data_IF_139194130095
#
_entry.id   IF_139194130095
#
_cell.length_a   1.000
_cell.length_b   1.000
_cell.length_c   1.000
_cell.angle_alpha   90.00
_cell.angle_beta   90.00
_cell.angle_gamma   90.00
#
_symmetry.space_group_name_H-M   'P 1'
#
loop_
_entity.id
_entity.type
_entity.pdbx_description
1 polymer ?
#
# COMPACT_ATOMS: atom_id res chain seq x y z
N UNK A 1 4.29 22.01 -25.39
CA UNK A 1 2.75 22.04 -24.29
C UNK A 1 3.53 22.54 -23.20
N UNK A 2 3.33 24.45 -22.96
CA UNK A 2 3.93 25.15 -21.75
C UNK A 2 3.97 24.28 -20.55
N UNK A 3 5.12 24.24 -20.20
CA UNK A 3 5.07 23.50 -18.64
C UNK A 3 4.63 24.21 -17.65
N UNK A 4 3.34 24.23 -16.75
CA UNK A 4 2.56 24.83 -15.91
C UNK A 4 4.29 25.46 -14.70
N UNK A 5 3.80 26.50 -14.19
CA UNK A 5 4.90 27.10 -13.28
C UNK A 5 4.05 26.36 -11.83
N UNK A 6 5.20 26.03 -11.37
CA UNK A 6 4.61 25.58 -9.96
C UNK A 6 4.10 26.19 -9.12
N UNK A 7 3.81 27.33 -9.46
CA UNK A 7 2.59 28.17 -8.37
C UNK A 7 1.39 27.84 -8.67
N UNK A 8 1.55 27.79 -10.97
CA UNK A 8 0.10 27.66 -11.53
C UNK A 8 -0.65 26.07 -10.85
N UNK A 9 0.37 25.38 -10.93
CA UNK A 9 0.55 23.75 -10.90
C UNK A 9 -0.60 23.81 -8.93
N UNK A 10 0.02 24.30 -8.28
CA UNK A 10 0.02 24.34 -6.89
C UNK A 10 -1.31 25.30 -7.11
N UNK A 11 -1.91 26.00 -7.60
CA UNK A 11 -3.09 27.03 -7.79
C UNK A 11 -4.29 25.72 -8.35
N UNK A 12 -3.68 25.15 -9.27
CA UNK A 12 -4.58 23.82 -10.02
C UNK A 12 -5.01 22.70 -9.00
N UNK A 13 -4.43 22.52 -8.52
CA UNK A 13 -3.99 20.96 -7.33
C UNK A 13 -5.22 22.15 -5.99
N UNK A 14 -4.79 22.90 -5.59
CA UNK A 14 -5.69 23.64 -4.86
C UNK A 14 -7.52 23.73 -5.23
N UNK A 15 -7.60 23.91 -6.43
CA UNK A 15 -8.73 24.32 -7.07
C UNK A 15 -9.51 22.87 -7.24
N UNK A 16 -8.80 21.80 -7.33
CA UNK A 16 -9.25 20.10 -7.77
C UNK A 16 -9.72 19.79 -6.27
N UNK A 17 -8.49 19.93 -5.52
CA UNK A 17 -8.69 19.52 -3.80
C UNK A 17 -9.89 20.39 -3.06
N UNK A 18 -10.08 21.52 -3.54
CA UNK A 18 -11.37 22.18 -3.13
C UNK A 18 -12.94 21.35 -4.11
N UNK A 19 -12.61 20.91 -4.95
CA UNK A 19 -13.95 20.08 -5.48
C UNK A 19 -14.05 19.27 -5.00
N UNK A 20 -13.20 18.16 -4.16
CA UNK A 20 -13.70 16.83 -3.45
C UNK A 20 -14.80 17.37 -2.26
N UNK A 21 -15.48 16.76 -2.64
CA UNK A 21 -16.84 16.77 -1.57
C UNK A 21 -16.42 16.34 -0.14
N UNK A 22 -15.86 17.27 0.73
CA UNK A 22 -15.68 16.97 1.98
C UNK A 22 -16.39 16.03 2.62
N UNK A 23 -16.26 14.84 3.46
CA UNK A 23 -17.05 14.13 3.83
C UNK A 23 -18.57 15.06 4.57
N UNK A 24 -19.26 15.16 4.16
CA UNK A 24 -20.55 15.81 4.17
C UNK A 24 -21.23 14.80 6.13
N UNK A 25 -21.39 16.00 6.75
CA UNK A 25 -22.17 15.80 8.54
C UNK A 25 -22.52 14.44 8.11
N UNK A 26 -23.75 14.30 7.03
CA UNK A 26 -24.35 12.83 6.90
C UNK A 26 -23.53 11.71 6.97
N UNK A 27 -22.84 12.17 6.21
CA UNK A 27 -21.41 10.99 5.93
C UNK A 27 -20.55 10.66 7.29
N UNK A 28 -20.29 11.83 7.59
CA UNK A 28 -19.81 11.22 9.30
C UNK A 28 -20.72 10.52 10.48
N UNK A 29 -21.85 11.21 10.10
CA UNK A 29 -23.02 10.69 11.42
C UNK A 29 -22.88 8.70 11.08
N UNK A 30 -22.87 8.45 9.79
CA UNK A 30 -23.26 7.28 9.34
C UNK A 30 -21.66 6.76 9.30
N UNK A 31 -20.91 6.81 9.30
CA UNK A 31 -19.30 6.80 9.11
C UNK A 31 -19.62 6.30 11.25
N UNK A 32 -20.00 7.40 12.01
CA UNK A 32 -19.84 7.29 13.44
C UNK A 32 -21.02 6.07 14.06
N UNK A 33 -22.14 6.08 13.37
CA UNK A 33 -23.23 4.95 13.55
C UNK A 33 -22.42 3.12 13.25
N UNK A 34 -21.92 3.00 11.97
CA UNK A 34 -21.18 2.17 11.94
C UNK A 34 -20.09 1.41 13.14
N UNK A 35 -19.71 2.02 13.61
CA UNK A 35 -18.82 1.93 14.82
C UNK A 35 -19.89 1.85 15.98
N UNK A 36 -20.73 2.59 16.26
CA UNK A 36 -21.79 2.05 17.53
C UNK A 36 -21.23 1.12 18.31
N UNK A 37 -21.28 0.20 18.11
CA UNK A 37 -20.99 -1.09 19.12
C UNK A 37 -19.52 -1.74 19.35
N UNK A 38 -18.47 -0.59 18.35
CA UNK A 38 -16.96 -0.77 18.27
C UNK A 38 -16.44 -0.15 19.39
N UNK A 39 -15.50 -0.98 20.16
CA UNK A 39 -15.02 -0.12 21.66
C UNK A 39 -13.57 -0.03 20.95
N UNK A 40 -13.14 -0.50 20.31
CA UNK A 40 -11.62 -0.01 19.92
C UNK A 40 -11.10 0.02 18.10
N UNK A 41 -10.48 1.22 17.94
CA UNK A 41 -10.73 1.34 16.60
C UNK A 41 -9.42 1.47 15.97
N UNK A 42 -8.60 0.92 15.53
CA UNK A 42 -7.23 1.15 14.61
C UNK A 42 -7.08 1.48 12.98
N UNK A 43 -5.92 2.35 12.98
CA UNK A 43 -6.17 2.28 11.38
C UNK A 43 -4.93 1.81 10.76
N UNK A 44 -4.60 1.49 9.50
CA UNK A 44 -3.19 2.05 8.87
C UNK A 44 -3.33 3.10 8.85
N UNK A 45 -1.93 3.53 7.90
CA UNK A 45 -1.73 5.23 8.05
C UNK A 45 -1.94 5.42 6.34
N UNK A 46 -1.03 4.37 5.53
CA UNK A 46 -0.80 4.61 4.46
C UNK A 46 -2.04 4.46 3.46
N UNK A 47 -2.88 5.10 2.21
CA UNK A 47 -3.71 5.41 1.57
C UNK A 47 -5.34 4.81 2.44
N UNK A 48 -4.96 5.16 4.31
CA UNK A 48 -5.87 4.98 5.23
C UNK A 48 -6.12 6.50 5.98
N UNK A 49 -5.07 6.61 6.66
CA UNK A 49 -5.23 8.10 7.42
C UNK A 49 -4.69 9.38 5.93
N UNK A 50 -3.90 8.69 5.72
CA UNK A 50 -3.22 9.59 4.79
C UNK A 50 -3.54 9.28 2.97
N UNK A 51 -3.38 10.17 2.37
CA UNK A 51 -3.67 9.83 1.19
C UNK A 51 -2.45 10.86 0.24
N UNK A 52 -2.50 9.73 -0.87
CA UNK A 52 -1.35 9.94 -2.06
C UNK A 52 -2.24 10.61 -2.96
N UNK A 53 -0.92 11.71 -3.67
CA UNK A 53 -2.12 12.14 -5.17
C UNK A 53 -1.24 10.68 -6.08
N UNK A 54 -2.21 10.13 -6.78
CA UNK A 54 -1.78 8.60 -7.15
C UNK A 54 -0.77 8.97 -8.41
N UNK A 55 -1.14 9.63 -8.88
CA UNK A 55 -0.40 10.52 -10.61
C UNK A 55 0.83 10.47 -9.89
N UNK A 56 1.28 11.32 -9.10
CA UNK A 56 2.54 11.79 -8.97
C UNK A 56 3.40 10.53 -8.67
N UNK A 57 2.40 9.80 -7.88
CA UNK A 57 3.80 8.96 -6.53
C UNK A 57 3.63 7.79 -7.92
N UNK A 58 2.68 7.38 -8.97
CA UNK A 58 2.84 6.58 -9.47
C UNK A 58 4.57 6.79 -10.40
N UNK A 59 4.55 7.82 -11.14
CA UNK A 59 5.48 8.91 -11.52
C UNK A 59 6.96 8.05 -11.03
N UNK A 60 6.95 8.45 -9.41
CA UNK A 60 8.15 8.77 -8.76
C UNK A 60 8.21 7.91 -8.25
N UNK A 61 7.57 6.53 -8.40
CA UNK A 61 7.83 4.90 -8.18
C UNK A 61 8.79 4.58 -8.95
N UNK A 62 8.22 4.76 -10.18
CA UNK A 62 8.62 4.30 -11.51
C UNK A 62 9.86 4.75 -12.21
N UNK A 63 9.90 6.56 -11.98
CA UNK A 63 11.37 7.10 -12.16
C UNK A 63 12.28 6.43 -10.85
N UNK A 64 11.83 6.45 -9.82
CA UNK A 64 12.93 5.75 -8.94
C UNK A 64 13.35 4.35 -9.00
N UNK A 65 12.52 3.40 -9.66
CA UNK A 65 12.68 2.05 -10.11
C UNK A 65 14.07 2.08 -11.53
N UNK A 66 13.54 3.21 -12.79
CA UNK A 66 14.46 3.63 -13.47
C UNK A 66 16.04 4.23 -13.43
N UNK A 67 15.90 4.70 -12.11
CA UNK A 67 17.24 5.44 -11.82
C UNK A 67 18.12 4.17 -11.11
N UNK A 68 17.58 3.43 -10.37
CA UNK A 68 18.23 2.16 -9.65
C UNK A 68 18.45 1.06 -11.06
N UNK A 69 17.89 0.95 -11.60
CA UNK A 69 17.95 0.03 -12.69
C UNK A 69 19.42 0.72 -13.79
N UNK A 70 19.01 2.00 -14.01
CA UNK A 70 20.17 2.53 -14.85
C UNK A 70 21.56 2.69 -13.76
N UNK A 71 21.25 3.23 -12.83
CA UNK A 71 22.75 3.37 -12.14
C UNK A 71 23.47 2.56 -11.84
N UNK A 72 22.66 1.28 -11.34
CA UNK A 72 23.10 -0.05 -10.65
C UNK A 72 23.43 -1.09 -11.89
N UNK A 73 22.36 -1.05 -12.59
CA UNK A 73 21.95 -2.66 -13.78
C UNK A 73 22.58 -2.11 -15.19
N UNK A 74 23.18 -0.78 -15.41
CA UNK A 74 23.42 -0.89 -16.72
C UNK A 74 22.04 -0.31 -17.73
N UNK A 75 21.08 -0.74 -17.46
CA UNK A 75 19.77 -0.66 -18.39
C UNK A 75 19.87 1.10 -18.86
N UNK A 76 19.47 0.85 -20.27
CA UNK A 76 19.11 2.50 -21.27
C UNK A 76 18.18 3.58 -20.38
N UNK A 77 18.70 4.45 -20.78
CA UNK A 77 17.68 5.65 -20.42
C UNK A 77 16.31 5.53 -21.01
N UNK A 78 15.88 4.64 -22.41
CA UNK A 78 14.84 4.35 -22.70
C UNK A 78 13.93 3.63 -22.12
N UNK A 79 14.51 3.01 -20.69
CA UNK A 79 13.17 2.71 -19.65
C UNK A 79 12.43 4.03 -18.95
N UNK A 80 13.15 5.07 -18.89
CA UNK A 80 12.33 6.56 -18.28
C UNK A 80 11.20 6.94 -18.36
N UNK A 81 10.11 7.11 -17.35
CA UNK A 81 9.20 7.48 -17.54
C UNK A 81 8.24 8.08 -19.01
N UNK A 82 9.36 9.68 -18.93
CA UNK A 82 9.27 10.49 -20.25
C UNK A 82 9.36 9.47 -22.05
N UNK A 83 10.03 8.34 -21.68
CA UNK A 83 9.86 7.74 -22.66
C UNK A 83 8.62 6.95 -23.03
N UNK A 84 7.87 6.70 -22.22
CA UNK A 84 6.79 5.80 -22.25
C UNK A 84 5.38 5.86 -21.47
N UNK A 85 5.47 7.44 -21.19
CA UNK A 85 4.62 8.06 -19.96
C UNK A 85 2.99 7.37 -20.24
N UNK A 86 2.68 7.39 -21.42
CA UNK A 86 1.14 7.18 -21.95
C UNK A 86 1.03 5.60 -21.86
N UNK A 87 2.26 4.56 -21.97
CA UNK A 87 2.47 3.20 -21.39
C UNK A 87 2.21 3.09 -20.45
N UNK A 88 3.40 3.84 -19.23
CA UNK A 88 3.39 3.77 -17.80
C UNK A 88 1.81 3.65 -17.05
N UNK A 89 0.92 5.25 -17.94
CA UNK A 89 0.22 5.82 -17.12
C UNK A 89 -1.78 4.76 -17.44
N UNK A 90 -1.28 3.72 -18.15
CA UNK A 90 -2.28 3.10 -18.35
C UNK A 90 -1.95 1.43 -18.36
N UNK A 91 -0.70 0.92 -17.93
CA UNK A 91 -0.34 0.30 -17.37
C UNK A 91 0.22 -0.05 -16.21
N UNK A 92 0.06 0.58 -15.05
CA UNK A 92 0.17 0.68 -13.74
C UNK A 92 -1.15 0.66 -12.63
N UNK A 93 -1.04 -0.82 -12.61
CA UNK A 93 -2.08 -1.39 -11.87
C UNK A 93 -1.58 -2.66 -11.40
N UNK A 94 -2.46 -2.95 -9.90
CA UNK A 94 -2.52 -4.33 -9.30
C UNK A 94 -3.02 -5.44 -9.79
N UNK A 95 -3.07 -6.59 -9.33
CA UNK A 95 -4.03 -7.98 -9.58
C UNK A 95 -3.66 -8.22 -10.69
N UNK A 96 -1.97 -8.59 -10.75
CA UNK A 96 -1.87 -8.89 -12.12
C UNK A 96 -0.72 -9.89 -11.61
N UNK A 97 -0.64 -11.20 -12.67
CA UNK A 97 0.48 -12.41 -12.78
C UNK A 97 1.54 -11.80 -13.77
N UNK A 98 2.32 -11.67 -13.42
CA UNK A 98 4.09 -11.64 -14.50
C UNK A 98 4.58 -12.96 -14.26
N UNK A 99 4.11 -13.32 -15.40
CA UNK A 99 4.99 -14.94 -16.04
C UNK A 99 6.05 -14.70 -16.49
N UNK A 100 7.48 -14.21 -15.48
CA UNK A 100 8.73 -13.70 -15.83
C UNK A 100 9.61 -14.91 -16.53
N UNK A 101 8.87 -16.32 -16.71
CA UNK A 101 9.46 -17.17 -17.39
C UNK A 101 9.07 -16.99 -18.86
N UNK A 102 8.11 -16.30 -19.11
CA UNK A 102 7.66 -16.32 -20.66
C UNK A 102 7.99 -14.86 -20.88
N UNK A 103 8.31 -13.67 -19.92
CA UNK A 103 7.99 -12.02 -20.21
C UNK A 103 6.36 -11.60 -20.32
N UNK A 104 5.22 -12.48 -19.54
CA UNK A 104 4.21 -12.42 -19.98
C UNK A 104 3.88 -11.20 -18.58
N UNK A 105 2.86 -10.20 -18.65
CA UNK A 105 1.77 -10.13 -17.34
C UNK A 105 -0.08 -10.52 -18.11
N UNK A 106 -0.82 -11.24 -16.79
CA UNK A 106 -2.02 -11.84 -17.44
C UNK A 106 -3.00 -10.96 -16.32
N UNK A 107 -3.50 -10.73 -17.00
CA UNK A 107 -5.04 -11.01 -15.79
C UNK A 107 -5.99 -11.96 -15.67
N UNK A 108 -5.95 -12.78 -14.75
CA UNK A 108 -7.09 -13.84 -14.77
C UNK A 108 -8.48 -13.31 -13.55
N UNK A 109 -9.09 -14.70 -13.76
CA UNK A 109 -10.25 -14.92 -13.43
C UNK A 109 -9.85 -16.09 -12.19
N UNK A 110 -11.01 -15.73 -11.06
CA UNK A 110 -11.13 -16.73 -10.02
C UNK A 110 -10.79 -18.16 -11.02
N UNK A 111 -11.13 -18.47 -11.87
CA UNK A 111 -10.98 -19.96 -12.28
C UNK A 111 -9.82 -20.45 -13.16
N UNK A 112 -8.72 -18.95 -12.48
CA UNK A 112 -8.03 -18.77 -13.62
C UNK A 112 -7.85 -19.16 -15.02
N UNK A 113 -9.12 -18.59 -15.60
CA UNK A 113 -8.50 -18.21 -16.91
C UNK A 113 -8.58 -16.87 -17.50
N UNK A 114 -7.07 -16.53 -18.34
CA UNK A 114 -6.31 -15.61 -18.67
C UNK A 114 -7.72 -14.48 -19.31
N UNK A 115 -8.15 -13.21 -18.69
CA UNK A 115 -9.12 -12.64 -19.38
C UNK A 115 -8.01 -11.48 -20.48
N UNK A 116 -6.62 -11.15 -19.96
CA UNK A 116 -5.43 -9.77 -21.09
C UNK A 116 -4.56 -10.61 -20.30
N UNK A 117 -4.10 -10.41 -21.63
CA UNK A 117 -1.97 -11.17 -21.54
C UNK A 117 -1.30 -10.04 -22.53
N UNK A 118 -0.05 -9.13 -21.77
CA UNK A 118 0.50 -8.49 -22.27
C UNK A 118 1.87 -9.37 -22.63
N UNK A 119 2.86 -9.26 -23.65
CA UNK A 119 4.38 -9.86 -23.56
C UNK A 119 4.77 -8.17 -24.59
N UNK A 120 5.89 -7.61 -23.49
CA UNK A 120 6.10 -6.60 -23.46
C UNK A 120 4.90 -5.55 -23.62
N UNK A 121 4.94 -4.36 -24.54
CA UNK A 121 3.96 -3.52 -25.22
C UNK A 121 2.69 -4.49 -25.79
N UNK A 122 2.72 -4.92 -26.09
CA UNK A 122 1.57 -6.18 -27.57
C UNK A 122 0.79 -6.17 -26.79
N UNK A 123 -0.61 -6.19 -26.78
CA UNK A 123 -1.68 -6.87 -26.11
C UNK A 123 -1.58 -8.13 -26.98
N UNK A 124 -1.95 -9.61 -26.52
CA UNK A 124 -1.72 -10.87 -26.97
C UNK A 124 -3.54 -11.12 -27.65
N UNK A 125 -3.20 -11.66 -28.62
CA UNK A 125 -4.86 -11.75 -29.10
C UNK A 125 -5.31 -13.47 -28.41
N UNK A 126 -6.55 -13.87 -28.29
CA UNK A 126 -6.77 -14.94 -27.43
C UNK A 126 -6.05 -16.23 -28.06
N UNK A 127 -5.84 -16.29 -29.51
CA UNK A 127 -5.49 -17.51 -30.08
C UNK A 127 -3.81 -17.65 -29.70
N UNK A 128 -3.12 -15.87 -29.71
CA UNK A 128 -1.76 -16.26 -28.85
C UNK A 128 -2.10 -16.95 -27.55
N UNK A 129 -2.54 -16.05 -27.05
CA UNK A 129 -2.85 -16.99 -25.73
C UNK A 129 -3.05 -18.24 -25.57
N UNK A 130 -3.97 -18.94 -26.02
CA UNK A 130 -3.82 -20.86 -25.96
C UNK A 130 -2.97 -20.94 -26.28
N UNK A 131 -2.31 -20.72 -27.59
CA UNK A 131 -1.07 -21.38 -28.25
C UNK A 131 -0.09 -21.16 -26.75
N UNK A 132 0.25 -20.32 -26.16
CA UNK A 132 1.42 -20.06 -24.69
C UNK A 132 0.50 -20.76 -23.63
N UNK A 133 -0.46 -21.12 -23.08
CA UNK A 133 -1.34 -21.23 -22.34
C UNK A 133 -2.45 -22.15 -22.26
N UNK A 134 -2.27 -23.70 -22.16
CA UNK A 134 -3.61 -24.42 -22.49
C UNK A 134 -4.78 -24.24 -22.50
N UNK A 135 -5.47 -24.27 -22.80
CA UNK A 135 -7.00 -23.55 -23.06
C UNK A 135 -7.40 -22.50 -22.65
N UNK A 136 -5.69 -21.68 -22.84
CA UNK A 136 -6.13 -19.89 -21.91
C UNK A 136 -6.44 -20.23 -20.77
N UNK A 137 -5.89 -21.04 -19.60
CA UNK A 137 -5.63 -21.04 -18.76
C UNK A 137 -4.49 -20.99 -17.71
N UNK A 138 -4.33 -20.33 -16.55
CA UNK A 138 -2.86 -19.95 -15.89
C UNK A 138 -2.78 -21.20 -15.32
N UNK A 139 -1.54 -21.78 -15.37
CA UNK A 139 -0.99 -23.14 -14.30
C UNK A 139 -1.71 -22.94 -12.78
N UNK A 140 -2.44 -23.99 -12.01
CA UNK A 140 -2.02 -23.84 -10.53
C UNK A 140 -1.22 -23.04 -9.86
N UNK A 141 -1.45 -22.61 -9.09
CA UNK A 141 -0.55 -21.99 -7.82
C UNK A 141 -0.89 -21.63 -7.10
N UNK A 142 -0.01 -22.23 -5.29
CA UNK A 142 -0.25 -21.98 -4.07
C UNK A 142 -0.30 -20.00 -4.34
N UNK A 143 -1.38 -19.43 -3.65
CA UNK A 143 -1.71 -18.05 -3.39
C UNK A 143 -1.26 -17.20 -2.01
N UNK A 144 -0.63 -17.83 -1.53
CA UNK A 144 0.08 -17.73 -0.71
C UNK A 144 1.28 -17.06 -0.91
N UNK A 145 2.18 -17.28 -1.77
CA UNK A 145 3.35 -16.80 -1.94
C UNK A 145 3.46 -15.88 -3.32
N UNK A 146 3.61 -14.95 -3.12
CA UNK A 146 3.78 -13.34 -3.88
C UNK A 146 4.70 -13.50 -4.83
N UNK A 147 5.89 -14.30 -5.07
CA UNK A 147 7.24 -14.75 -5.56
C UNK A 147 7.46 -15.99 -5.32
N UNK A 148 7.10 -16.53 -6.91
CA UNK A 148 7.61 -18.17 -6.80
C UNK A 148 9.13 -18.16 -7.68
N UNK A 149 8.96 -19.48 -8.15
CA UNK A 149 10.73 -19.90 -8.98
C UNK A 149 9.55 -19.37 -10.62
N UNK A 150 8.84 -19.19 -11.23
CA UNK A 150 8.15 -18.72 -12.48
C UNK A 150 7.20 -17.91 -12.55
N UNK A 151 6.76 -16.66 -11.17
CA UNK A 151 5.85 -15.93 -11.77
C UNK A 151 5.72 -14.99 -10.23
N UNK A 152 5.33 -13.95 -10.39
CA UNK A 152 5.59 -12.73 -9.25
C UNK A 152 3.71 -12.51 -9.08
N UNK A 153 3.16 -11.91 -8.23
CA UNK A 153 2.11 -11.69 -8.29
C UNK A 153 1.83 -10.38 -7.75
N UNK A 154 1.83 -9.14 -8.51
CA UNK A 154 1.95 -7.61 -8.51
C UNK A 154 0.27 -6.85 -7.73
N UNK A 155 0.35 -7.30 -6.49
CA UNK A 155 -0.67 -6.32 -5.69
C UNK A 155 -0.80 -5.74 -4.57
N UNK A 156 0.28 -4.98 -4.73
CA UNK A 156 0.77 -3.79 -3.30
C UNK A 156 0.53 -2.80 -4.48
N UNK A 157 -0.37 -2.02 -3.43
CA UNK A 157 -0.65 -0.54 -3.53
C UNK A 157 0.63 0.63 -4.03
N UNK A 158 1.56 0.43 -3.64
CA UNK A 158 2.65 0.68 -4.06
C UNK A 158 3.99 0.07 -4.94
N UNK A 159 3.47 -0.09 -5.70
CA UNK A 159 4.41 -1.73 -6.41
C UNK A 159 3.14 -1.76 -8.07
N UNK A 160 2.06 -0.89 -7.93
CA UNK A 160 1.25 -0.98 -9.51
C UNK A 160 2.30 -1.09 -10.92
N UNK A 161 3.80 -0.07 -10.39
CA UNK A 161 4.61 0.01 -11.87
C UNK A 161 5.61 -0.69 -12.07
N UNK A 162 5.57 -2.11 -11.10
CA UNK A 162 6.58 -2.84 -11.53
C UNK A 162 5.96 -3.65 -12.62
N UNK A 163 4.59 -3.88 -12.73
CA UNK A 163 4.01 -4.89 -14.09
C UNK A 163 4.36 -3.55 -15.05
N UNK A 164 4.16 -1.94 -15.56
CA UNK A 164 4.51 -1.81 -16.60
C UNK A 164 5.75 -1.35 -16.96
N UNK A 165 6.66 -1.36 -15.98
CA UNK A 165 8.21 -1.32 -15.81
C UNK A 165 8.97 -2.87 -16.63
N UNK A 166 8.25 -3.54 -16.12
CA UNK A 166 8.52 -4.66 -16.63
C UNK A 166 7.75 -4.86 -17.74
N UNK A 167 6.99 -5.13 -18.43
CA UNK A 167 6.83 -4.68 -19.74
C UNK A 167 7.32 -4.07 -20.76
N UNK A 168 7.87 -3.17 -19.96
CA UNK A 168 8.70 -1.85 -21.05
C UNK A 168 10.13 -2.18 -21.32
N UNK A 169 10.64 -3.50 -20.05
CA UNK A 169 11.76 -3.54 -20.49
C UNK A 169 11.31 -4.87 -21.14
N UNK A 170 10.50 -5.75 -21.46
CA UNK A 170 10.66 -7.22 -22.05
C UNK A 170 10.45 -6.66 -23.52
N UNK A 171 9.58 -5.70 -23.49
CA UNK A 171 9.69 -4.91 -24.87
C UNK A 171 11.34 -4.82 -25.73
N UNK A 172 11.64 -4.13 -24.65
CA UNK A 172 13.32 -3.38 -25.08
C UNK A 172 14.28 -5.11 -24.91
N UNK A 173 14.05 -5.65 -24.02
CA UNK A 173 14.59 -7.33 -24.33
C UNK A 173 14.85 -8.02 -25.73
N UNK A 174 13.09 -7.61 -26.23
CA UNK A 174 13.22 -8.22 -27.25
C UNK A 174 13.47 -7.51 -28.40
N UNK A 175 13.67 -6.97 -28.89
CA UNK A 175 14.27 -5.70 -29.82
C UNK A 175 15.67 -5.73 -29.80
N UNK A 176 16.53 -6.36 -28.76
CA UNK A 176 17.97 -6.44 -28.57
C UNK A 176 18.80 -5.24 -28.35
N UNK A 177 17.99 -4.14 -27.12
CA UNK A 177 18.31 -3.17 -26.95
C UNK A 177 18.29 -3.05 -25.18
N UNK A 178 17.42 -4.03 -24.97
CA UNK A 178 18.70 -4.01 -23.16
C UNK A 178 19.62 -5.35 -23.14
N UNK A 179 20.80 -5.02 -23.42
CA UNK A 179 22.08 -6.25 -23.12
C UNK A 179 22.36 -6.34 -21.95
N UNK A 180 21.71 -5.64 -20.85
CA UNK A 180 22.33 -5.93 -19.62
C UNK A 180 21.78 -7.34 -18.87
N UNK A 181 20.66 -7.87 -19.14
CA UNK A 181 20.08 -9.27 -19.21
C UNK A 181 20.23 -10.58 -19.73
N UNK A 182 20.33 -11.51 -19.84
CA UNK A 182 19.86 -12.80 -20.95
C UNK A 182 18.46 -13.35 -20.64
N UNK A 183 17.82 -13.05 -19.50
CA UNK A 183 16.53 -13.63 -19.65
C UNK A 183 15.46 -12.65 -19.15
N UNK A 184 13.93 -13.21 -19.28
CA UNK A 184 13.02 -12.28 -18.94
C UNK A 184 13.21 -12.40 -17.22
N UNK A 185 13.74 -13.41 -16.44
CA UNK A 185 13.73 -13.55 -15.05
C UNK A 185 14.58 -12.52 -14.08
N UNK A 186 15.51 -12.30 -15.23
CA UNK A 186 16.47 -11.19 -15.01
C UNK A 186 15.85 -9.53 -14.48
N UNK A 187 14.87 -9.69 -15.63
CA UNK A 187 14.32 -8.02 -15.01
C UNK A 187 14.12 -8.31 -13.95
N UNK A 188 13.27 -8.90 -13.23
CA UNK A 188 11.65 -9.05 -12.22
C UNK A 188 12.70 -9.49 -10.84
N UNK A 189 14.17 -9.92 -11.15
CA UNK A 189 15.06 -9.76 -9.99
C UNK A 189 15.59 -8.31 -9.73
N UNK A 190 15.83 -7.62 -10.94
CA UNK A 190 16.34 -6.46 -10.74
C UNK A 190 15.62 -5.13 -10.46
N UNK A 191 14.41 -5.35 -10.94
CA UNK A 191 12.93 -4.18 -10.48
C UNK A 191 13.01 -5.23 -8.73
N UNK A 192 13.05 -6.11 -8.02
CA UNK A 192 13.04 -6.19 -6.79
C UNK A 192 13.80 -5.65 -5.90
N UNK A 193 15.30 -6.25 -6.75
CA UNK A 193 16.43 -5.49 -5.89
C UNK A 193 16.16 -3.78 -6.01
N UNK A 194 15.77 -3.00 -6.81
CA UNK A 194 15.22 -1.81 -6.94
C UNK A 194 14.67 -1.28 -6.31
N UNK A 195 13.54 -2.03 -5.72
CA UNK A 195 12.59 -1.73 -4.54
C UNK A 195 13.16 -1.84 -3.40
N UNK A 196 13.46 -3.21 -3.32
CA UNK A 196 14.32 -3.02 -1.57
C UNK A 196 15.33 -2.06 -1.59
N UNK A 197 16.18 -1.78 -2.84
CA UNK A 197 17.26 -0.10 -2.42
C UNK A 197 16.68 0.80 -2.41
N UNK A 198 15.20 0.99 -2.47
CA UNK A 198 14.38 2.34 -2.08
C UNK A 198 13.63 2.01 -0.78
N UNK A 199 13.11 1.06 -0.49
CA UNK A 199 12.29 0.06 0.41
C UNK A 199 12.90 -0.08 1.59
N UNK A 200 14.31 -0.64 1.77
CA UNK A 200 14.68 -0.93 2.45
C UNK A 200 14.98 -0.30 3.97
N UNK A 201 14.86 -0.66 5.29
CA UNK A 201 15.30 -0.19 6.49
C UNK A 201 16.09 1.56 6.68
N UNK A 202 17.50 1.06 5.94
CA UNK A 202 18.56 2.34 5.78
C UNK A 202 17.76 3.33 5.38
N UNK A 203 17.01 3.62 4.02
CA UNK A 203 15.68 4.01 3.13
C UNK A 203 15.07 5.46 4.10
N UNK A 204 14.37 4.34 5.15
CA UNK A 204 13.21 4.67 6.02
C UNK A 204 14.03 5.58 7.02
N UNK A 205 15.34 5.30 7.67
CA UNK A 205 15.88 5.80 8.66
C UNK A 205 16.25 7.08 8.46
N UNK A 206 17.16 7.26 6.95
CA UNK A 206 17.27 8.15 6.11
C UNK A 206 16.76 8.90 5.36
N UNK A 207 15.65 8.85 5.29
CA UNK A 207 14.30 9.00 4.32
C UNK A 207 14.62 10.42 3.47
N UNK A 208 15.34 11.21 4.05
CA UNK A 208 16.02 12.36 3.58
C UNK A 208 17.07 12.55 2.47
N UNK A 209 17.82 11.60 2.38
CA UNK A 209 18.86 11.36 1.56
C UNK A 209 19.16 10.38 1.08
N UNK A 210 18.95 8.57 1.32
CA UNK A 210 18.97 7.73 0.89
C UNK A 210 18.19 6.98 -0.32
N UNK A 211 18.30 6.77 -1.31
CA UNK A 211 17.27 6.01 -2.15
C UNK A 211 17.08 7.39 -3.12
N UNK A 212 16.11 6.87 -3.97
CA UNK A 212 15.62 8.14 -4.99
C UNK A 212 13.91 8.10 -5.04
N UNK A 213 13.49 7.24 -3.78
CA UNK A 213 11.69 7.66 -3.68
C UNK A 213 11.46 8.86 -2.71
N UNK A 214 11.83 8.43 -1.07
CA UNK A 214 11.63 8.90 -0.06
C UNK A 214 12.59 10.26 0.12
N UNK A 215 13.73 10.95 -0.48
CA UNK A 215 13.83 12.04 -0.42
C UNK A 215 13.31 12.95 -1.33
N UNK A 216 12.35 12.82 -2.51
CA UNK A 216 11.49 13.73 -3.37
C UNK A 216 10.34 13.80 -2.48
N UNK A 217 9.86 12.90 -1.88
CA UNK A 217 8.51 13.43 -1.06
C UNK A 217 9.01 14.24 0.42
N UNK A 218 10.36 13.99 1.06
CA UNK A 218 10.55 14.39 1.61
C UNK A 218 10.92 16.04 0.89
N UNK A 219 11.48 16.65 0.14
CA UNK A 219 11.64 18.10 -0.56
C UNK A 219 10.61 18.66 -0.72
N UNK A 220 9.12 17.55 -1.38
CA UNK A 220 8.10 18.60 -1.80
C UNK A 220 7.14 17.10 -1.45
N UNK A 221 6.65 17.51 -0.34
CA UNK A 221 5.35 16.97 -0.10
C UNK A 221 4.20 17.01 -0.33
N UNK A 222 4.01 18.39 -0.48
CA UNK A 222 2.78 18.79 -1.40
C UNK A 222 2.34 18.91 -2.45
N UNK A 223 3.60 17.45 -3.25
CA UNK A 223 3.44 16.89 -4.59
C UNK A 223 2.78 15.91 -4.53
N UNK A 224 2.61 14.85 -3.30
CA UNK A 224 2.95 13.51 -3.12
C UNK A 224 1.89 13.60 -2.42
N UNK A 225 1.68 14.38 -1.32
CA UNK A 225 0.80 13.85 0.17
C UNK A 225 -0.79 14.92 -0.37
N UNK A 226 -2.22 14.32 0.17
CA UNK A 226 -2.59 15.18 0.07
C UNK A 226 -3.24 15.62 1.88
N UNK A 227 -2.61 17.16 2.44
CA UNK A 227 -2.64 17.69 3.66
C UNK A 227 -4.13 18.20 3.97
N UNK A 228 -5.18 18.21 3.38
CA UNK A 228 -6.70 18.84 3.83
C UNK A 228 -7.24 17.27 3.76
N UNK A 229 -7.27 16.66 4.08
CA UNK A 229 -8.12 15.49 4.23
C UNK A 229 -8.64 15.91 5.93
N UNK A 230 -10.24 15.72 6.02
CA UNK A 230 -10.87 15.99 7.68
C UNK A 230 -10.52 14.86 8.52
N UNK A 231 -9.59 13.77 8.48
CA UNK A 231 -8.98 12.69 8.79
C UNK A 231 -9.42 13.30 10.94
N UNK A 232 -8.80 14.38 11.03
CA UNK A 232 -8.56 15.12 12.26
C UNK A 232 -9.93 15.33 13.10
N UNK A 233 -11.30 15.30 11.97
CA UNK A 233 -12.15 15.67 12.06
C UNK A 233 -13.12 14.75 12.80
N UNK A 234 -12.81 13.52 11.88
CA UNK A 234 -12.82 12.32 12.21
C UNK A 234 -12.45 11.44 13.59
N UNK A 235 -11.35 11.43 13.47
CA UNK A 235 -10.56 11.11 14.66
C UNK A 235 -11.06 11.64 15.80
N UNK A 236 -11.29 12.81 16.01
CA UNK A 236 -11.53 13.95 17.38
C UNK A 236 -13.33 13.18 17.47
N UNK A 237 -14.24 13.25 16.46
CA UNK A 237 -15.37 12.56 16.77
C UNK A 237 -15.44 11.16 17.52
N UNK A 238 -14.78 10.31 17.06
CA UNK A 238 -15.01 8.97 17.19
C UNK A 238 -14.16 9.23 19.06
N UNK A 239 -13.19 9.94 19.57
CA UNK A 239 -12.91 10.36 20.73
C UNK A 239 -13.72 10.68 21.40
N UNK A 240 -14.44 11.78 20.98
CA UNK A 240 -15.58 12.27 21.77
C UNK A 240 -16.67 11.40 21.95
N UNK A 241 -17.23 10.52 21.35
CA UNK A 241 -17.80 9.33 21.62
C UNK A 241 -17.26 7.94 22.38
N UNK A 242 -16.68 8.31 23.02
CA UNK A 242 -15.39 7.39 23.76
C UNK A 242 -15.03 6.01 23.08
N UNK A 243 -14.76 6.31 21.82
CA UNK A 243 -13.26 5.41 21.46
C UNK A 243 -12.41 5.36 21.49
N UNK A 244 -11.60 3.98 21.41
CA UNK A 244 -10.32 4.13 21.66
C UNK A 244 -9.67 3.54 20.56
N UNK A 245 -8.76 4.51 20.27
CA UNK A 245 -8.07 4.72 18.98
C UNK A 245 -6.73 4.16 18.51
N UNK A 246 -6.32 4.02 18.06
CA UNK A 246 -4.75 3.07 17.77
C UNK A 246 -4.41 3.17 16.33
N UNK A 247 -2.97 2.90 16.06
CA UNK A 247 -2.62 2.89 14.78
C UNK A 247 -1.49 1.87 14.69
N UNK A 248 -1.45 0.88 13.42
CA UNK A 248 -0.50 0.13 12.93
C UNK A 248 -0.08 -0.21 11.60
N UNK A 249 1.21 0.62 11.55
CA UNK A 249 1.59 0.76 10.11
C UNK A 249 3.04 0.15 10.13
N UNK A 250 2.78 -0.79 8.70
CA UNK A 250 4.30 -1.89 8.56
C UNK A 250 5.62 -0.46 8.09
N UNK A 251 5.27 0.94 7.91
CA UNK A 251 6.72 1.82 7.77
C UNK A 251 7.76 2.09 9.36
N UNK A 252 8.35 2.36 9.06
CA UNK A 252 9.48 2.89 9.74
C UNK A 252 8.91 4.20 10.74
N UNK A 253 9.17 4.39 11.58
CA UNK A 253 8.71 5.45 12.67
C UNK A 253 9.61 7.22 11.88
N UNK A 254 11.00 6.90 12.22
CA UNK A 254 11.00 8.58 10.77
C UNK A 254 10.11 8.74 10.00
N UNK A 255 10.17 7.85 8.66
CA UNK A 255 8.95 8.48 8.03
C UNK A 255 7.55 8.73 8.09
N UNK A 256 6.90 7.60 9.09
CA UNK A 256 5.71 7.54 9.30
C UNK A 256 5.63 8.81 9.99
N UNK A 257 6.29 9.26 11.07
CA UNK A 257 6.25 10.33 12.06
C UNK A 257 6.31 11.69 10.99
N UNK A 258 7.05 11.77 10.01
CA UNK A 258 7.53 12.81 8.93
C UNK A 258 5.81 13.02 8.52
N UNK A 259 5.46 12.23 8.09
CA UNK A 259 4.46 12.57 6.99
C UNK A 259 2.83 12.66 7.62
N UNK A 260 3.05 11.76 9.32
CA UNK A 260 1.67 12.45 10.18
C UNK A 260 1.88 13.57 10.93
N UNK A 261 2.54 14.41 10.83
CA UNK A 261 3.09 15.90 11.01
C UNK A 261 2.85 16.30 10.02
N UNK A 262 2.85 16.12 8.69
CA UNK A 262 2.24 17.05 7.48
C UNK A 262 0.79 16.90 7.25
N UNK A 263 0.19 15.70 7.67
CA UNK A 263 -1.20 15.38 7.06
C UNK A 263 -2.18 16.43 8.76
N UNK A 264 -1.65 15.45 9.96
CA UNK A 264 -2.57 15.87 10.92
C UNK A 264 -1.78 16.75 11.93
N UNK A 265 -0.65 17.14 11.76
CA UNK A 265 0.44 18.34 12.48
C UNK A 265 1.29 17.73 13.38
N UNK A 266 1.67 18.42 14.23
CA UNK A 266 2.75 18.19 15.52
C UNK A 266 2.14 17.12 16.53
N UNK A 267 0.76 17.33 17.00
CA UNK A 267 0.34 16.78 17.79
C UNK A 267 -0.28 15.47 17.40
N UNK A 268 -0.42 14.73 16.27
CA UNK A 268 -1.12 13.59 15.76
C UNK A 268 -0.85 12.59 16.78
N UNK A 269 -0.19 11.91 17.76
CA UNK A 269 -0.19 11.48 18.61
C UNK A 269 -1.18 11.58 19.96
N UNK A 270 -1.88 12.47 19.93
CA UNK A 270 -2.97 12.80 20.81
C UNK A 270 -4.08 12.11 20.50
N UNK A 271 -4.43 12.18 19.29
CA UNK A 271 -5.41 11.03 18.81
C UNK A 271 -5.56 9.38 19.08
N UNK A 272 -4.49 9.42 19.34
CA UNK A 272 -3.98 8.03 19.54
C UNK A 272 -3.87 7.82 20.59
N UNK A 273 -4.28 6.00 21.46
CA UNK A 273 -3.90 5.43 23.11
C UNK A 273 -2.48 4.46 22.78
N UNK A 274 -2.51 4.03 21.31
CA UNK A 274 -1.36 3.44 21.07
C UNK A 274 -1.05 3.50 19.77
N UNK A 275 0.33 3.54 19.01
CA UNK A 275 1.17 4.02 17.96
C UNK A 275 1.82 3.03 17.76
N UNK A 276 1.66 2.05 16.44
CA UNK A 276 2.58 0.78 16.63
C UNK A 276 2.95 1.04 15.17
N UNK A 277 4.76 1.11 14.96
CA UNK A 277 5.52 0.87 13.79
C UNK A 277 6.00 -0.43 13.87
N UNK A 278 6.36 -0.91 12.10
CA UNK A 278 7.22 -1.59 11.83
C UNK A 278 6.06 -3.13 12.43
N UNK A 279 5.16 -2.90 12.25
CA UNK A 279 4.14 -3.82 13.12
C UNK A 279 3.72 -4.96 12.15
N UNK A 280 4.92 -5.04 11.16
CA UNK A 280 4.92 -6.28 10.03
C UNK A 280 3.76 -6.89 9.88
N UNK A 281 2.37 -6.43 9.27
CA UNK A 281 0.55 -6.58 9.01
C UNK A 281 1.28 -7.89 7.85
N UNK A 282 0.68 -9.31 8.26
CA UNK A 282 -0.44 -9.72 8.37
C UNK A 282 0.25 -10.29 9.78
N UNK A 283 1.45 -10.39 9.88
CA UNK A 283 2.13 -11.16 11.31
C UNK A 283 1.43 -10.15 13.08
N UNK A 284 1.27 -8.98 12.42
CA UNK A 284 0.77 -8.49 13.62
C UNK A 284 -0.58 -9.49 13.85
N UNK A 285 -1.45 -9.69 13.07
CA UNK A 285 -2.47 -10.29 13.19
C UNK A 285 -2.39 -11.27 13.10
N UNK A 286 -1.42 -12.35 13.78
CA UNK A 286 -1.59 -13.72 13.38
C UNK A 286 -1.12 -14.05 15.33
N UNK A 287 -1.48 -15.79 15.49
CA UNK A 287 -1.15 -16.50 16.96
C UNK A 287 0.30 -16.04 17.23
N UNK A 288 0.53 -15.13 17.91
CA UNK A 288 2.01 -14.30 18.63
C UNK A 288 2.69 -15.34 19.41
N UNK A 289 2.02 -16.44 19.55
CA UNK A 289 2.39 -17.79 20.18
C UNK A 289 3.57 -18.81 19.11
N UNK A 290 2.80 -18.55 17.99
CA UNK A 290 3.57 -19.38 16.74
C UNK A 290 4.36 -18.83 16.43
N UNK A 291 3.95 -17.04 15.89
CA UNK A 291 4.70 -16.37 14.79
C UNK A 291 5.89 -15.50 15.56
N UNK A 292 5.91 -15.34 17.07
CA UNK A 292 7.05 -14.76 18.09
C UNK A 292 7.46 -13.63 17.70
N UNK A 293 6.09 -12.67 17.48
CA UNK A 293 6.41 -11.56 17.24
C UNK A 293 7.45 -10.33 18.31
N UNK A 294 8.32 -9.49 17.90
CA UNK A 294 9.27 -8.93 18.59
C UNK A 294 8.40 -7.51 19.25
N UNK A 295 8.11 -7.19 20.26
CA UNK A 295 7.34 -5.57 20.52
C UNK A 295 8.92 -4.81 21.25
N UNK A 296 8.94 -3.29 21.23
CA UNK A 296 9.60 -2.79 22.04
C UNK A 296 9.24 -1.37 22.19
N UNK A 297 9.09 -0.59 23.35
CA UNK A 297 8.91 0.82 23.35
C UNK A 297 10.33 1.60 22.37
N UNK A 298 9.56 2.79 21.92
CA UNK A 298 10.63 3.41 20.77
C UNK A 298 11.63 4.23 21.57
N UNK A 299 11.54 4.39 22.34
CA UNK A 299 12.23 5.94 22.85
C UNK A 299 13.53 4.97 23.80
N UNK A 300 13.35 3.65 24.55
CA UNK A 300 14.73 3.20 25.14
C UNK A 300 14.92 1.98 24.69
N UNK A 301 14.44 1.86 23.44
CA UNK A 301 13.98 0.38 23.09
C UNK A 301 13.92 -1.29 24.21
N UNK A 302 13.64 -0.86 25.13
CA UNK A 302 12.88 -2.13 25.99
C UNK A 302 11.71 -3.18 25.98
N UNK A 303 12.06 -4.14 25.23
CA UNK A 303 11.31 -5.21 25.12
C UNK A 303 9.75 -5.35 25.94
N UNK A 304 8.86 -5.64 24.81
CA UNK A 304 7.26 -5.75 25.56
C UNK A 304 6.83 -7.12 25.27
N UNK A 305 6.32 -7.88 25.68
CA UNK A 305 6.07 -8.69 25.68
C UNK A 305 4.41 -8.64 24.91
N UNK A 306 4.92 -9.73 23.83
CA UNK A 306 3.24 -9.53 22.79
C UNK A 306 2.24 -10.40 23.12
N UNK A 307 2.53 -11.30 24.11
CA UNK A 307 1.47 -12.39 25.09
C UNK A 307 0.64 -11.89 26.44
N UNK A 308 1.28 -10.83 27.08
CA UNK A 308 1.27 -10.90 28.34
C UNK A 308 1.02 -9.60 28.48
N UNK A 309 0.44 -9.07 29.32
CA UNK A 309 0.38 -7.03 29.32
C UNK A 309 0.53 -7.20 31.08
N UNK A 310 1.94 -6.93 31.53
CA UNK A 310 2.13 -6.95 33.17
C UNK A 310 1.47 -5.39 33.24
N UNK A 311 1.79 -5.08 34.92
CA UNK A 311 1.23 -3.83 35.66
C UNK A 311 2.09 -3.10 35.24
N UNK A 312 3.68 -2.89 34.96
CA UNK A 312 4.63 -2.34 34.75
C UNK A 312 4.38 -1.36 33.24
N UNK A 313 4.01 -2.79 32.43
CA UNK A 313 4.16 -2.43 31.38
C UNK A 313 2.74 -1.31 30.55
N UNK A 314 1.53 -1.74 31.70
CA UNK A 314 0.58 -1.24 31.49
C UNK A 314 0.53 0.62 31.90
N UNK A 315 1.31 0.64 33.19
CA UNK A 315 1.57 2.11 33.65
C UNK A 315 2.44 2.74 32.54
N UNK A 316 3.62 1.83 32.26
CA UNK A 316 4.20 3.00 31.53
C UNK A 316 3.99 3.28 30.39
N UNK A 317 3.18 2.40 29.57
CA UNK A 317 2.05 3.30 28.37
C UNK A 317 1.16 3.98 29.04
N UNK A 318 0.73 3.81 29.69
CA UNK A 318 -0.82 5.35 30.56
C UNK A 318 0.13 6.42 30.88
N UNK A 319 1.63 6.56 31.50
CA UNK A 319 1.97 7.53 31.48
C UNK A 319 3.18 8.19 30.27
N UNK A 320 2.59 8.09 29.27
CA UNK A 320 2.68 8.68 28.08
C UNK A 320 3.70 7.63 27.15
N UNK A 321 4.18 6.29 27.43
CA UNK A 321 5.06 5.89 26.59
C UNK A 321 4.30 5.31 25.55
N UNK A 322 3.60 5.58 24.75
CA UNK A 322 2.59 4.91 23.64
C UNK A 322 3.14 4.57 22.46
N UNK A 323 4.19 5.05 22.29
CA UNK A 323 4.85 4.94 20.68
C UNK A 323 5.76 3.36 21.25
N UNK A 324 5.44 2.17 20.05
CA UNK A 324 5.53 1.33 19.85
C UNK A 324 5.85 0.94 18.96
N UNK A 325 7.13 -0.30 18.67
CA UNK A 325 7.92 -1.20 17.48
C UNK A 325 7.54 -2.59 17.18
N UNK A 326 6.88 -2.51 16.32
CA UNK A 326 6.52 -4.30 16.50
C UNK A 326 5.47 -4.42 16.77
N UNK A 327 5.32 -5.54 17.80
CA UNK A 327 3.82 -5.58 18.46
C UNK A 327 2.76 -6.78 17.83
N UNK A 328 1.63 -6.90 18.74
CA UNK A 328 0.69 -7.74 18.32
C UNK A 328 -0.86 -7.56 18.74
N UNK A 329 -1.61 -8.12 17.86
CA UNK A 329 -3.19 -7.48 18.45
C UNK A 329 -3.47 -8.20 19.83
N UNK A 330 -2.84 -9.10 20.19
CA UNK A 330 -3.15 -9.45 22.04
C UNK A 330 -2.77 -8.54 22.97
N UNK A 331 -1.34 -7.83 22.76
CA UNK A 331 -1.06 -6.58 23.69
C UNK A 331 -2.20 -5.46 23.12
N UNK A 332 -3.07 -5.24 22.00
CA UNK A 332 -4.30 -4.04 22.14
C UNK A 332 -5.02 -4.65 23.28
N UNK A 333 -5.66 -6.00 22.65
CA UNK A 333 -6.26 -6.13 23.69
C UNK A 333 -6.39 -6.41 24.96
N UNK A 334 -5.06 -6.56 25.64
CA UNK A 334 -4.98 -6.89 27.32
C UNK A 334 -4.79 -5.51 27.54
N UNK A 335 -4.45 -4.29 26.64
CA UNK A 335 -4.39 -2.93 27.09
C UNK A 335 -5.22 -2.18 27.78
N UNK A 336 -6.13 -2.57 26.39
CA UNK A 336 -7.61 -1.77 26.16
C UNK A 336 -8.65 -2.19 27.58
N UNK A 337 -8.73 -4.13 27.66
CA UNK A 337 -9.45 -4.80 28.18
C UNK A 337 -9.01 -4.05 29.91
N UNK A 338 -8.01 -4.25 30.30
CA UNK A 338 -7.35 -3.18 31.58
C UNK A 338 -7.42 -1.97 32.22
N UNK A 339 -7.45 -1.12 30.58
CA UNK A 339 -7.81 0.38 30.66
C UNK A 339 -8.93 0.42 30.91
N UNK A 340 -10.14 -0.57 30.49
CA UNK A 340 -11.94 0.07 29.63
C UNK A 340 -12.39 -1.04 31.27
N UNK A 341 -11.57 -1.83 32.00
CA UNK A 341 -12.06 -2.91 33.01
C UNK A 341 -13.37 -3.58 32.02
N UNK A 342 -13.14 -4.20 30.90
CA UNK A 342 -13.88 -4.58 30.10
C UNK A 342 -13.22 -5.63 29.12
N UNK A 343 -13.90 -6.71 29.56
CA UNK A 343 -13.39 -8.34 28.74
C UNK A 343 -14.35 -8.23 27.52
N UNK A 344 -13.68 -9.19 26.43
CA UNK A 344 -14.66 -9.44 25.00
C UNK A 344 -14.44 -8.11 24.19
N UNK A 345 -13.45 -7.27 24.36
CA UNK A 345 -13.63 -5.90 23.60
C UNK A 345 -14.27 -6.36 22.09
N UNK A 346 -15.01 -5.63 21.52
CA UNK A 346 -15.32 -5.14 20.07
C UNK A 346 -14.08 -4.32 19.61
N UNK A 347 -13.02 -5.04 18.45
CA UNK A 347 -12.53 -3.92 18.33
C UNK A 347 -12.78 -3.71 16.38
N UNK A 348 -12.15 -3.17 15.61
CA UNK A 348 -12.14 -2.89 14.53
C UNK A 348 -10.93 -2.48 13.60
N UNK A 349 -10.70 -3.14 12.68
CA UNK A 349 -9.15 -2.50 12.05
C UNK A 349 -9.91 -1.77 10.62
N UNK A 350 -9.29 -0.57 10.10
CA UNK A 350 -9.24 0.42 9.00
C UNK A 350 -8.16 0.08 8.10
N UNK A 351 -7.95 -0.53 7.26
CA UNK A 351 -6.78 -0.42 5.89
C UNK A 351 -6.99 -0.43 4.81
N UNK A 352 -5.76 -0.13 3.92
CA UNK A 352 -6.30 -0.33 2.16
C UNK A 352 -5.75 -1.92 1.81
N UNK A 353 -4.88 -2.70 2.36
CA UNK A 353 -4.19 -3.94 2.62
C UNK A 353 -5.36 -4.78 2.90
N UNK A 354 -5.94 -5.63 1.72
CA UNK A 354 -6.97 -6.44 2.01
C UNK A 354 -6.41 -7.64 2.94
N UNK A 355 -5.38 -7.72 2.82
CA UNK A 355 -4.71 -9.64 3.38
C UNK A 355 -4.72 -9.05 5.05
N UNK A 356 -3.74 -7.96 5.12
CA UNK A 356 -2.92 -7.72 6.47
C UNK A 356 -3.69 -6.71 7.27
N UNK A 357 -5.15 -5.61 6.64
CA UNK A 357 -5.47 -5.04 7.57
C UNK A 357 -7.40 -5.50 7.35
N UNK A 358 -7.63 -6.68 6.41
CA UNK A 358 -8.40 -7.10 6.25
C UNK A 358 -9.16 -8.28 7.16
N UNK A 359 -8.41 -9.04 5.83
CA UNK A 359 -9.10 -10.82 5.62
C UNK A 359 -7.87 -11.26 7.08
N UNK A 360 -7.15 -10.79 7.12
CA UNK A 360 -6.50 -11.68 8.96
C UNK A 360 -6.94 -11.13 10.18
N UNK A 361 -7.09 -10.00 10.21
CA UNK A 361 -7.95 -9.22 11.57
C UNK A 361 -9.46 -9.75 11.21
N UNK A 362 -9.88 -9.77 10.18
CA UNK A 362 -11.62 -10.25 10.15
C UNK A 362 -11.75 -11.66 10.90
N UNK A 363 -10.79 -12.66 11.10
CA UNK A 363 -10.61 -14.27 10.95
C UNK A 363 -10.53 -14.19 12.99
N UNK A 364 -9.69 -12.98 13.44
CA UNK A 364 -9.90 -12.69 14.65
C UNK A 364 -11.20 -13.02 15.94
N UNK A 365 -11.63 -13.36 16.55
CA UNK A 365 -12.64 -13.35 17.38
C UNK A 365 -12.69 -11.78 17.91
N UNK A 366 -14.77 -11.01 18.00
CA UNK A 366 -14.67 -9.92 18.17
C UNK A 366 -13.91 -8.95 17.64
N UNK A 367 -13.31 -9.50 16.46
CA UNK A 367 -12.60 -8.07 15.28
C UNK A 367 -13.71 -8.23 14.05
N UNK A 368 -13.50 -7.05 13.53
CA UNK A 368 -14.20 -6.38 12.58
C UNK A 368 -13.19 -5.63 11.63
N UNK A 369 -12.89 -5.85 10.43
CA UNK A 369 -12.34 -4.90 9.65
C UNK A 369 -13.28 -3.82 8.47
N UNK A 370 -12.58 -3.20 8.15
CA UNK A 370 -12.68 -2.33 7.21
C UNK A 370 -12.30 -1.36 5.74
N UNK A 371 -12.08 -2.17 4.82
CA UNK A 371 -11.27 -2.41 3.64
C UNK A 371 -11.35 -0.50 3.20
N UNK A 372 -10.51 0.03 2.75
CA UNK A 372 -10.97 1.45 2.14
C UNK A 372 -10.45 1.09 0.90
N UNK A 373 -11.16 0.82 0.03
CA UNK A 373 -10.94 0.99 -1.31
C UNK A 373 -11.25 2.18 -2.82
N UNK A 374 -9.95 2.74 -2.51
CA UNK A 374 -10.16 4.40 -3.17
C UNK A 374 -9.32 4.28 -4.37
N UNK A 375 -9.54 2.98 -5.10
CA UNK A 375 -8.87 3.24 -6.77
C UNK A 375 -9.34 3.84 -7.39
N UNK A 376 -10.93 4.00 -7.22
CA UNK A 376 -11.65 4.22 -8.26
C UNK A 376 -11.98 6.31 -7.77
N UNK A 377 -11.76 6.31 -6.70
CA UNK A 377 -12.86 8.16 -6.66
C UNK A 377 -11.02 8.81 -6.75
N UNK A 378 -10.17 8.35 -6.18
CA UNK A 378 -8.94 9.22 -6.68
C UNK A 378 -8.50 9.13 -8.31
N UNK A 379 -8.76 8.27 -8.56
CA UNK A 379 -8.18 8.76 -9.62
C UNK A 379 -9.20 9.05 -11.22
N UNK A 380 -10.14 9.75 -10.66
CA UNK A 380 -11.10 10.79 -10.93
C UNK A 380 -11.41 12.29 -10.89
N UNK A 381 -9.93 12.28 -9.89
CA UNK A 381 -9.29 13.76 -10.29
C UNK A 381 -8.47 14.46 -10.91
N UNK A 382 -9.00 14.41 -12.29
CA UNK A 382 -7.80 14.95 -13.14
C UNK A 382 -7.66 14.72 -14.38
N UNK A 383 -8.18 13.16 -14.83
CA UNK A 383 -8.31 13.05 -16.93
C UNK A 383 -8.81 12.25 -16.85
N UNK A 384 -9.52 12.12 -18.18
CA UNK A 384 -10.62 11.43 -18.38
C UNK A 384 -11.03 9.90 -17.95
N UNK A 385 -11.32 9.05 -17.15
CA UNK A 385 -11.65 7.94 -16.93
C UNK A 385 -10.98 6.74 -17.66
N UNK A 386 -11.29 7.10 -19.04
CA UNK A 386 -11.07 6.40 -19.54
C UNK A 386 -9.62 5.59 -20.50
N UNK A 387 -9.02 6.35 -19.67
CA UNK A 387 -7.18 6.48 -19.75
C UNK A 387 -6.79 5.68 -18.80
N UNK A 388 -7.11 5.68 -17.61
CA UNK A 388 -6.40 4.71 -16.96
C UNK A 388 -6.78 2.77 -16.79
N UNK A 389 -7.39 2.78 -17.78
CA UNK A 389 -8.39 0.74 -17.60
C UNK A 389 -8.43 0.80 -18.96
N UNK A 390 -7.27 0.95 -20.27
CA UNK A 390 -7.71 0.51 -21.66
C UNK A 390 -6.94 -0.90 -21.36
N UNK A 391 -5.90 -0.83 -20.58
CA UNK A 391 -4.89 -2.27 -20.63
C UNK A 391 -5.52 -3.33 -19.87
N UNK A 392 -6.29 -3.51 -18.14
CA UNK A 392 -6.76 -4.23 -17.86
C UNK A 392 -8.24 -3.70 -17.41
N UNK A 393 -9.60 -3.36 -18.01
CA UNK A 393 -10.21 -3.14 -17.98
C UNK A 393 -10.99 -2.77 -16.47
N UNK A 394 -11.19 -1.77 -16.03
CA UNK A 394 -12.21 -2.15 -14.64
C UNK A 394 -13.83 -2.60 -14.48
N UNK A 395 -14.40 -2.64 -15.74
CA UNK A 395 -15.54 -3.24 -15.38
C UNK A 395 -15.75 -4.33 -14.58
N UNK A 396 -14.63 -4.93 -14.37
CA UNK A 396 -14.27 -6.80 -13.64
C UNK A 396 -14.16 -6.45 -12.16
N UNK A 397 -14.44 -5.36 -11.41
CA UNK A 397 -13.90 -4.87 -10.04
C UNK A 397 -14.47 -6.08 -9.02
N UNK A 398 -16.06 -6.51 -9.37
CA UNK A 398 -16.30 -7.51 -8.69
C UNK A 398 -15.15 -8.74 -8.78
N UNK A 399 -15.36 -9.10 -9.93
CA UNK A 399 -14.59 -10.12 -10.33
C UNK A 399 -13.06 -10.35 -9.51
N UNK A 400 -12.63 -8.87 -10.12
CA UNK A 400 -11.40 -8.73 -9.18
C UNK A 400 -11.35 -8.79 -7.62
N UNK A 401 -12.46 -8.68 -7.42
CA UNK A 401 -12.21 -8.87 -5.42
C UNK A 401 -13.03 -9.95 -5.26
N UNK A 402 -13.49 -10.72 -6.07
CA UNK A 402 -14.19 -12.21 -5.61
C UNK A 402 -12.86 -13.28 -6.44
N UNK A 403 -12.08 -12.53 -7.33
CA UNK A 403 -10.43 -13.24 -7.58
C UNK A 403 -10.01 -13.55 -6.69
N UNK A 404 -9.56 -11.83 -5.51
CA UNK A 404 -8.86 -11.96 -4.98
C UNK A 404 -9.17 -12.72 -3.87
N UNK A 405 -10.24 -12.83 -3.16
CA UNK A 405 -10.50 -13.30 -1.68
C UNK A 405 -10.52 -14.90 -2.00
N UNK A 406 -10.34 -15.54 -3.36
CA UNK A 406 -10.26 -16.70 -3.83
C UNK A 406 -9.02 -17.37 -3.62
N UNK A 407 -8.18 -16.49 -3.53
CA UNK A 407 -6.91 -16.58 -3.85
C UNK A 407 -6.12 -17.41 -2.34
N UNK A 408 -6.70 -16.99 -1.44
CA UNK A 408 -6.84 -16.81 0.20
C UNK A 408 -7.97 -17.56 0.42
#
# INVERSE_FOLDING_TARGET
>A
MSSLTKEEYLSTLKQELSKLDFISEDKFDSILSYFHDVDVIGFDIDFTLLLYNKKNMTKLIYDSLCEFLIKHKNYPEKILYKENKDFVDSHSCKNIVLDFKKGNALKLRKDKSIIKCYHGKKELTKEEINNIYENGIFPAFETSILYTKDFYLNIDSFQPQNLSIFLVCVDLFDKGELKAIKEYEDIIKHILEGMNYNYNIKSFDDFSTFGYYFPEIYKHPELYLYTKYNCEELLDKLRKKGKKLFFATNSNYSYSHYILEKVLGENYHNYFDLCFYKSCKPGFFQDPTKSNPKCYFYNDQSEISCTEMSDEIFKKISEGNKILTGGSYVLIEHYFEKMLNKKNLKCCFVGDNMIGDCEVPSKLDDWESVFIFDDIKLDFIGENPDNYQKAFDANDEKDDYEYFLSLF
#
